data_IF_962355572681
#
_entry.id   IF_962355572681
#
_cell.length_a   1.000
_cell.length_b   1.000
_cell.length_c   1.000
_cell.angle_alpha   90.00
_cell.angle_beta   90.00
_cell.angle_gamma   90.00
#
_symmetry.space_group_name_H-M   'P 1'
#
loop_
_entity.id
_entity.type
_entity.pdbx_description
1 polymer ?
#
# COMPACT_ATOMS: atom_id res chain seq x y z
N UNK A 1 -17.56 -34.20 11.99
CA UNK A 1 -17.09 -33.50 13.10
C UNK A 1 -15.73 -32.99 12.47
N UNK A 2 -15.54 -31.61 12.07
CA UNK A 2 -14.52 -31.03 11.62
C UNK A 2 -13.43 -31.10 12.66
N UNK A 3 -12.07 -31.15 12.47
CA UNK A 3 -10.85 -31.31 12.84
C UNK A 3 -10.69 -30.06 13.44
N UNK A 4 -10.37 -29.38 14.69
CA UNK A 4 -9.80 -28.26 14.93
C UNK A 4 -8.75 -27.17 13.68
N UNK A 5 -7.40 -28.79 13.26
CA UNK A 5 -6.78 -27.96 12.04
C UNK A 5 -7.74 -27.22 11.11
N UNK A 6 -9.05 -28.05 10.63
CA UNK A 6 -9.81 -27.81 9.02
C UNK A 6 -10.59 -26.48 9.97
N UNK A 7 -10.91 -26.43 11.10
CA UNK A 7 -11.80 -25.15 11.63
C UNK A 7 -10.74 -23.89 11.35
N UNK A 8 -9.42 -23.93 11.82
CA UNK A 8 -8.76 -22.95 11.54
C UNK A 8 -7.84 -22.70 10.31
N UNK A 9 -7.86 -24.13 9.74
CA UNK A 9 -7.92 -23.39 8.01
C UNK A 9 -9.05 -22.86 7.34
N UNK A 10 -10.24 -23.34 7.62
CA UNK A 10 -11.49 -22.10 7.04
C UNK A 10 -11.38 -20.98 7.42
N UNK A 11 -11.06 -20.61 8.80
CA UNK A 11 -11.01 -19.00 8.93
C UNK A 11 -9.99 -18.11 8.30
N UNK A 12 -8.83 -18.98 8.30
CA UNK A 12 -7.62 -18.53 7.72
C UNK A 12 -7.83 -18.17 6.46
N UNK A 13 -8.26 -18.93 5.48
CA UNK A 13 -9.37 -18.85 4.20
C UNK A 13 -9.77 -17.92 4.15
N UNK A 14 -11.14 -17.59 5.08
CA UNK A 14 -11.99 -16.46 5.06
C UNK A 14 -11.02 -15.10 5.47
N UNK A 15 -10.27 -14.92 6.07
CA UNK A 15 -9.55 -13.50 6.80
C UNK A 15 -8.42 -13.27 5.42
N UNK A 16 -7.99 -14.12 4.78
CA UNK A 16 -7.01 -13.94 3.67
C UNK A 16 -8.05 -13.21 2.15
N UNK A 17 -9.16 -14.52 1.88
CA UNK A 17 -10.22 -13.92 1.38
C UNK A 17 -10.82 -12.18 1.43
N UNK A 18 -10.81 -11.77 3.24
CA UNK A 18 -11.38 -10.73 2.85
C UNK A 18 -10.85 -9.62 3.20
N UNK A 19 -9.42 -9.84 2.94
CA UNK A 19 -8.18 -8.97 2.94
C UNK A 19 -8.34 -8.72 1.47
N UNK A 20 -7.95 -10.03 0.67
CA UNK A 20 -8.30 -9.31 -0.65
C UNK A 20 -9.26 -8.89 -1.31
N UNK A 21 -10.74 -9.33 -1.28
CA UNK A 21 -11.92 -8.66 -1.69
C UNK A 21 -11.84 -6.99 -1.30
N UNK A 22 -11.62 -7.00 -0.03
CA UNK A 22 -11.95 -5.40 0.52
C UNK A 22 -11.31 -4.82 -0.31
N UNK A 23 -9.80 -5.00 -0.30
CA UNK A 23 -8.78 -4.25 -1.11
C UNK A 23 -8.91 -4.19 -2.60
N UNK A 24 -9.80 -4.95 -3.25
CA UNK A 24 -9.70 -5.12 -4.58
C UNK A 24 -11.23 -3.96 -4.39
N UNK A 25 -12.33 -3.74 -3.88
CA UNK A 25 -13.51 -3.17 -4.39
C UNK A 25 -13.93 -2.17 -3.61
N UNK A 26 -13.22 -2.56 -2.06
CA UNK A 26 -13.39 -1.73 -0.68
C UNK A 26 -14.21 -2.58 0.46
N UNK A 27 -14.53 -2.10 1.68
CA UNK A 27 -15.55 -2.61 2.37
C UNK A 27 -16.94 -2.35 2.12
N UNK A 28 -17.15 -1.59 1.94
CA UNK A 28 -18.67 -1.02 1.68
C UNK A 28 -19.09 -2.00 0.76
N UNK A 29 -18.77 -2.06 -0.76
CA UNK A 29 -19.16 -3.11 -1.73
C UNK A 29 -18.84 -4.40 -1.84
N UNK A 30 -18.29 -5.00 -0.83
CA UNK A 30 -17.98 -6.40 -0.30
C UNK A 30 -18.94 -6.98 0.62
N UNK A 31 -19.60 -7.61 -0.16
CA UNK A 31 -20.56 -8.83 0.61
C UNK A 31 -20.25 -10.27 1.36
N UNK A 32 -20.86 -10.68 1.90
CA UNK A 32 -20.38 -12.19 2.30
C UNK A 32 -19.99 -13.07 1.61
N UNK A 33 -20.84 -12.81 0.80
CA UNK A 33 -21.05 -14.31 -0.68
C UNK A 33 -19.62 -13.65 -1.20
N UNK A 34 -19.40 -12.59 -1.51
CA UNK A 34 -17.77 -12.62 -2.40
C UNK A 34 -16.71 -12.93 -1.29
N UNK A 35 -16.58 -12.86 -0.36
CA UNK A 35 -15.49 -13.34 0.54
C UNK A 35 -15.60 -14.87 0.65
N UNK A 36 -16.88 -15.69 0.84
CA UNK A 36 -16.79 -17.10 0.37
C UNK A 36 -16.88 -17.47 -0.80
N UNK A 37 -16.75 -16.44 -1.56
CA UNK A 37 -16.51 -17.23 -3.08
C UNK A 37 -15.40 -17.26 -3.14
N UNK A 38 -14.41 -16.26 -3.47
CA UNK A 38 -12.77 -15.97 -2.96
C UNK A 38 -11.97 -16.78 -2.17
N UNK A 39 -12.63 -17.15 -0.99
CA UNK A 39 -11.85 -18.47 0.17
C UNK A 39 -12.55 -19.75 -0.41
N UNK A 40 -13.24 -20.21 -1.57
CA UNK A 40 -13.51 -21.78 -1.69
C UNK A 40 -14.84 -22.02 -0.73
N UNK A 41 -15.49 -21.71 0.34
CA UNK A 41 -16.19 -21.91 1.46
C UNK A 41 -17.54 -21.09 1.13
N UNK A 42 -18.54 -21.86 1.98
CA UNK A 42 -20.16 -21.78 1.80
C UNK A 42 -20.44 -20.71 2.93
N UNK A 43 -21.61 -20.15 2.68
CA UNK A 43 -21.78 -19.16 4.08
C UNK A 43 -21.76 -19.91 5.23
N UNK A 44 -22.62 -21.14 5.22
CA UNK A 44 -22.64 -21.84 6.19
C UNK A 44 -21.13 -21.91 7.46
N UNK A 45 -19.89 -21.98 6.39
CA UNK A 45 -18.82 -21.62 7.39
C UNK A 45 -18.48 -21.06 7.77
N UNK A 46 -18.74 -19.55 6.75
CA UNK A 46 -18.55 -18.18 7.25
C UNK A 46 -19.41 -17.81 8.74
N UNK A 47 -20.72 -17.97 8.78
CA UNK A 47 -21.72 -18.06 9.95
C UNK A 47 -21.04 -18.86 10.95
N UNK A 48 -20.39 -19.84 11.09
CA UNK A 48 -19.47 -20.49 11.92
C UNK A 48 -18.71 -20.34 12.37
N UNK A 49 -17.69 -19.10 12.12
CA UNK A 49 -16.47 -18.78 12.82
C UNK A 49 -16.66 -16.73 12.61
N UNK A 50 -17.75 -16.23 12.07
CA UNK A 50 -18.00 -14.70 12.16
C UNK A 50 -19.23 -14.22 12.25
N UNK A 51 -19.83 -13.51 12.94
CA UNK A 51 -21.18 -14.18 13.84
C UNK A 51 -21.78 -12.03 12.39
N UNK A 52 -20.94 -11.74 11.61
CA UNK A 52 -21.26 -10.42 10.96
C UNK A 52 -19.95 -9.92 9.77
N UNK A 53 -20.04 -9.46 8.78
CA UNK A 53 -18.95 -8.48 8.29
C UNK A 53 -17.95 -8.06 8.68
N UNK A 54 -18.98 -7.42 9.85
CA UNK A 54 -17.94 -6.28 10.59
C UNK A 54 -17.70 -7.09 11.14
N UNK A 55 -17.59 -8.13 12.54
CA UNK A 55 -16.71 -9.33 12.92
C UNK A 55 -15.79 -9.51 12.16
N UNK A 56 -16.29 -10.24 10.74
CA UNK A 56 -14.56 -10.78 10.26
C UNK A 56 -13.68 -9.15 9.75
N UNK A 57 -14.38 -7.97 9.45
CA UNK A 57 -13.19 -7.01 8.79
C UNK A 57 -13.01 -6.60 10.18
N UNK A 58 -12.70 -6.68 11.33
CA UNK A 58 -11.88 -6.53 12.91
C UNK A 58 -11.01 -7.73 12.61
N UNK A 59 -11.21 -8.77 12.54
CA UNK A 59 -10.65 -9.99 12.98
C UNK A 59 -9.06 -10.08 11.65
N UNK A 60 -9.84 -9.36 10.55
CA UNK A 60 -8.96 -9.16 9.21
C UNK A 60 -7.84 -7.92 9.23
N UNK A 61 -8.32 -6.76 10.01
CA UNK A 61 -7.21 -5.98 10.77
C UNK A 61 -6.04 -6.31 11.37
N UNK A 62 -6.80 -7.41 12.03
CA UNK A 62 -5.59 -7.97 12.94
C UNK A 62 -4.55 -8.96 12.81
N UNK A 63 -5.21 -9.86 11.41
CA UNK A 63 -4.59 -10.74 10.75
C UNK A 63 -3.35 -10.04 9.86
N UNK A 64 -4.56 -9.00 9.42
CA UNK A 64 -3.64 -7.66 8.68
C UNK A 64 -1.79 -7.32 9.43
N UNK A 65 -2.51 -7.08 10.28
CA UNK A 65 -1.44 -5.98 11.39
C UNK A 65 -0.06 -7.30 11.72
N UNK A 66 -0.63 -8.38 12.03
CA UNK A 66 0.48 -9.48 12.73
C UNK A 66 1.32 -9.96 11.26
N UNK A 67 0.81 -10.37 10.33
CA UNK A 67 0.90 -10.22 8.73
C UNK A 67 2.14 -9.43 8.66
N UNK A 68 1.45 -8.11 8.66
CA UNK A 68 2.68 -6.87 8.19
C UNK A 68 3.42 -6.45 8.74
N UNK A 69 3.20 -6.63 10.55
CA UNK A 69 4.35 -6.45 12.07
C UNK A 69 5.21 -7.74 11.52
N UNK A 70 5.48 -9.12 10.91
CA UNK A 70 6.54 -10.04 10.98
C UNK A 70 6.67 -9.81 9.40
N UNK A 71 6.27 -9.54 8.46
CA UNK A 71 6.78 -8.89 7.05
C UNK A 71 8.14 -7.62 7.48
N UNK A 72 7.66 -6.66 8.21
CA UNK A 72 8.38 -5.61 8.82
C UNK A 72 9.51 -5.82 9.17
N UNK A 73 9.06 -6.49 10.61
CA UNK A 73 10.23 -6.55 11.62
C UNK A 73 11.36 -7.57 11.24
N UNK A 74 11.23 -8.26 10.12
CA UNK A 74 12.04 -9.32 9.95
C UNK A 74 13.07 -9.23 8.50
N UNK A 75 12.38 -8.15 7.87
CA UNK A 75 13.44 -7.75 6.75
C UNK A 75 14.46 -7.04 6.54
N UNK A 76 15.22 -7.39 5.63
CA UNK A 76 16.49 -7.28 5.44
C UNK A 76 17.14 -6.20 5.95
N UNK A 77 16.20 -5.07 5.55
CA UNK A 77 16.70 -3.45 6.05
C UNK A 77 16.97 -3.36 7.56
N UNK A 78 16.20 -4.03 8.37
CA UNK A 78 16.47 -4.18 9.79
C UNK A 78 17.59 -3.91 10.01
N UNK A 79 18.53 -5.15 9.50
CA UNK A 79 19.97 -5.22 9.94
C UNK A 79 20.84 -4.33 9.29
N UNK A 80 20.52 -3.32 8.55
CA UNK A 80 21.08 -2.29 8.22
C UNK A 80 22.13 -1.16 9.48
N UNK A 81 23.15 -0.90 9.44
CA UNK A 81 23.82 -0.51 10.85
C UNK A 81 23.27 1.25 10.55
N UNK A 82 23.62 1.75 9.78
CA UNK A 82 23.79 3.23 9.24
C UNK A 82 22.28 2.99 9.36
N UNK A 83 21.36 4.01 10.12
CA UNK A 83 20.14 4.51 10.03
C UNK A 83 19.54 4.99 9.00
N UNK A 84 20.46 6.14 8.27
CA UNK A 84 19.69 6.86 6.61
C UNK A 84 19.72 5.61 5.61
N UNK A 85 20.80 4.70 5.31
CA UNK A 85 21.04 3.57 4.54
C UNK A 85 19.69 2.44 4.61
N UNK A 86 19.40 2.63 6.27
CA UNK A 86 17.96 1.67 6.45
C UNK A 86 16.74 2.06 6.33
N UNK A 87 16.34 3.62 6.39
CA UNK A 87 15.24 4.20 5.77
C UNK A 87 15.35 4.14 4.49
N UNK A 88 16.48 4.51 3.57
CA UNK A 88 16.28 3.89 2.15
C UNK A 88 15.91 3.08 1.97
N UNK A 89 16.54 1.65 2.53
CA UNK A 89 16.34 0.50 1.76
C UNK A 89 14.88 -0.13 2.82
N UNK A 90 14.26 0.95 3.94
CA UNK A 90 12.61 0.49 4.09
C UNK A 90 12.22 1.21 2.65
N UNK A 91 12.20 1.90 1.90
CA UNK A 91 11.72 3.01 1.35
C UNK A 91 11.82 2.03 0.07
N UNK A 92 12.90 1.27 -0.47
CA UNK A 92 13.13 0.74 -1.61
C UNK A 92 12.46 -1.15 -1.29
N UNK A 93 12.36 -1.25 0.11
CA UNK A 93 11.38 -2.70 0.04
C UNK A 93 10.38 -2.11 0.17
N UNK A 94 9.50 -1.14 0.80
CA UNK A 94 8.43 -0.66 -0.09
C UNK A 94 8.00 -0.96 -1.29
N UNK A 95 9.10 -0.13 -2.01
CA UNK A 95 8.89 0.31 -3.60
C UNK A 95 8.81 -1.72 -4.06
N UNK A 96 9.60 -2.36 -3.51
CA UNK A 96 9.35 -3.84 -4.36
C UNK A 96 8.47 -4.95 -3.53
N UNK A 97 7.34 -4.14 -2.60
CA UNK A 97 6.14 -4.93 -2.24
C UNK A 97 4.85 -4.34 -3.54
N UNK A 98 5.74 -3.47 -4.61
CA UNK A 98 4.69 -3.01 -5.50
C UNK A 98 4.41 -4.31 -6.82
N UNK A 99 4.28 -6.12 -6.54
CA UNK A 99 3.49 -6.62 -7.23
C UNK A 99 2.78 -7.09 -7.44
N UNK A 100 1.93 -7.96 -8.55
CA UNK A 100 0.75 -8.37 -8.60
C UNK A 100 -0.21 -7.09 -8.96
N UNK A 101 -1.32 -7.54 -8.83
CA UNK A 101 -2.60 -6.59 -9.24
C UNK A 101 -2.38 -5.83 -8.25
N UNK A 102 -3.60 -4.77 -8.18
CA UNK A 102 -3.80 -3.66 -7.27
C UNK A 102 -4.02 -4.14 -5.40
N UNK A 103 -4.99 -5.03 -5.44
CA UNK A 103 -5.39 -5.93 -3.91
C UNK A 103 -4.03 -6.46 -3.46
N UNK A 104 -2.98 -6.70 -4.17
CA UNK A 104 -1.99 -7.71 -3.90
C UNK A 104 -1.33 -6.93 -2.74
N UNK A 105 -0.57 -5.31 -3.23
CA UNK A 105 0.19 -4.25 -2.73
C UNK A 105 -0.62 -3.42 -2.30
N UNK A 106 -2.02 -3.24 -2.31
CA UNK A 106 -2.65 -1.58 -1.69
C UNK A 106 -2.79 -2.07 -0.10
N UNK A 107 -2.97 -1.06 1.02
CA UNK A 107 -3.12 -1.40 2.12
C UNK A 107 -4.57 -1.70 2.64
N UNK A 108 -4.77 -2.97 3.24
CA UNK A 108 -6.42 -2.83 3.88
C UNK A 108 -6.76 -1.92 4.25
N UNK A 109 -5.94 -1.47 5.61
CA UNK A 109 -6.37 -0.63 6.65
C UNK A 109 -6.48 1.28 5.59
N UNK A 110 -5.80 1.61 4.73
CA UNK A 110 -5.55 2.54 3.98
C UNK A 110 -7.05 2.43 2.73
N UNK A 111 -7.53 1.12 2.25
CA UNK A 111 -8.76 1.39 2.12
C UNK A 111 -10.10 1.33 3.00
N UNK A 112 -9.49 1.17 3.75
CA UNK A 112 -11.01 1.10 4.81
C UNK A 112 -11.40 2.30 5.34
N UNK A 113 -9.93 2.89 5.85
CA UNK A 113 -10.10 4.23 6.42
C UNK A 113 -11.02 5.35 5.72
N UNK A 114 -10.56 5.53 4.12
CA UNK A 114 -11.49 6.15 3.15
C UNK A 114 -12.74 6.07 3.03
N UNK A 115 -13.25 4.96 3.72
CA UNK A 115 -15.18 4.60 3.03
C UNK A 115 -15.89 5.15 4.76
N UNK A 116 -15.25 4.36 5.86
CA UNK A 116 -15.88 3.97 6.89
C UNK A 116 -15.36 4.96 8.36
N UNK A 117 -14.74 5.62 8.01
CA UNK A 117 -13.97 6.62 8.88
C UNK A 117 -14.90 7.20 9.97
N UNK A 118 -16.31 7.39 9.75
CA UNK A 118 -17.26 8.22 10.70
C UNK A 118 -18.25 7.44 10.98
N UNK A 119 -18.43 6.24 10.24
CA UNK A 119 -19.71 5.13 10.29
C UNK A 119 -19.43 3.91 10.96
N UNK A 120 -18.19 3.11 11.62
CA UNK A 120 -18.27 2.12 11.87
C UNK A 120 -16.95 2.12 13.35
N UNK A 121 -17.51 3.03 14.53
CA UNK A 121 -16.69 2.95 15.31
C UNK A 121 -15.27 2.51 15.68
N UNK A 122 -15.68 0.61 15.68
CA UNK A 122 -15.27 -0.15 16.10
C UNK A 122 -14.19 -0.62 15.06
N UNK A 123 -14.44 -0.15 13.96
CA UNK A 123 -13.32 -0.15 12.76
C UNK A 123 -12.28 0.91 12.78
N UNK A 124 -13.02 1.71 13.26
CA UNK A 124 -12.22 3.32 13.42
C UNK A 124 -10.68 2.86 14.29
N UNK A 125 -10.88 2.68 15.61
CA UNK A 125 -9.97 2.44 16.75
C UNK A 125 -9.11 1.35 16.10
N UNK A 126 -9.51 0.02 15.36
CA UNK A 126 -8.36 -0.74 14.71
C UNK A 126 -7.85 -0.02 14.10
N UNK A 127 -8.08 0.66 13.14
CA UNK A 127 -7.55 1.36 11.73
C UNK A 127 -6.27 2.08 12.34
N UNK A 128 -6.72 3.28 13.17
CA UNK A 128 -5.83 4.75 13.94
C UNK A 128 -4.60 3.89 14.40
N UNK A 129 -4.95 2.88 15.35
CA UNK A 129 -4.03 1.87 15.78
C UNK A 129 -2.87 1.43 14.60
N UNK A 130 -3.41 0.94 13.91
CA UNK A 130 -2.74 0.14 12.74
C UNK A 130 -1.87 0.95 11.77
N UNK A 131 -2.18 2.02 11.30
CA UNK A 131 -1.10 2.90 10.78
C UNK A 131 -0.19 3.40 11.68
N UNK A 132 -0.83 4.09 12.52
CA UNK A 132 0.13 5.14 13.64
C UNK A 132 1.02 3.83 14.33
N UNK A 133 0.89 3.21 14.41
CA UNK A 133 1.75 2.01 15.23
C UNK A 133 2.85 2.02 13.71
N UNK A 134 2.51 1.42 12.89
CA UNK A 134 3.56 1.36 11.28
C UNK A 134 4.37 2.67 11.40
N UNK A 135 3.77 3.77 11.81
CA UNK A 135 4.04 5.42 11.85
C UNK A 135 5.52 5.17 12.66
N UNK A 136 5.04 4.91 14.08
CA UNK A 136 5.64 4.79 15.26
C UNK A 136 7.04 3.92 15.17
N UNK A 137 7.28 2.43 14.20
CA UNK A 137 8.49 1.65 14.14
C UNK A 137 9.63 2.69 13.41
N UNK A 138 9.17 3.66 12.61
CA UNK A 138 10.24 4.60 11.94
C UNK A 138 10.70 5.82 12.90
N UNK A 139 10.06 6.01 13.55
CA UNK A 139 10.62 7.08 14.66
C UNK A 139 12.05 6.89 14.76
N UNK A 140 12.11 5.82 15.79
CA UNK A 140 13.38 5.52 15.60
C UNK A 140 14.39 5.62 15.21
N UNK A 141 14.82 4.78 13.96
CA UNK A 141 15.65 5.22 12.82
C UNK A 141 16.08 6.67 12.53
N UNK A 142 14.88 7.33 12.32
CA UNK A 142 14.72 8.93 11.98
C UNK A 142 15.72 9.36 12.99
N UNK A 143 14.86 9.52 14.85
CA UNK A 143 15.43 10.02 15.12
C UNK A 143 17.37 9.93 15.55
N UNK A 144 17.27 8.40 15.22
CA UNK A 144 18.98 8.03 15.06
C UNK A 144 19.99 8.98 13.68
N UNK A 145 19.51 9.01 12.84
CA UNK A 145 19.84 9.41 11.51
C UNK A 145 19.83 10.99 11.63
N UNK A 146 18.75 11.78 12.18
CA UNK A 146 19.14 13.30 12.67
C UNK A 146 20.35 13.08 13.76
N UNK A 147 20.33 12.49 14.75
CA UNK A 147 21.60 12.81 15.87
C UNK A 147 22.84 12.28 15.10
N UNK A 148 23.12 11.56 14.30
CA UNK A 148 24.41 10.70 13.71
C UNK A 148 24.66 11.66 12.68
N UNK A 149 24.11 12.71 11.92
CA UNK A 149 24.44 13.79 10.74
C UNK A 149 23.99 14.70 10.91
N UNK A 150 23.71 15.02 12.44
CA UNK A 150 23.50 16.77 12.55
C UNK A 150 22.83 17.25 12.05
N UNK A 151 21.56 16.65 11.45
CA UNK A 151 20.74 17.34 11.27
C UNK A 151 19.52 17.63 11.93
N UNK A 152 19.43 19.15 11.65
CA UNK A 152 18.26 20.00 12.48
C UNK A 152 16.95 20.48 11.73
N UNK A 153 16.08 20.91 12.36
CA UNK A 153 15.07 21.64 11.39
C UNK A 153 13.72 22.17 12.20
N UNK A 154 12.47 22.31 11.43
CA UNK A 154 11.54 22.84 11.83
C UNK A 154 10.79 21.29 11.77
N UNK A 155 11.08 20.16 11.62
CA UNK A 155 10.03 18.89 11.70
C UNK A 155 10.76 17.69 12.57
N UNK A 156 10.45 16.93 13.04
CA UNK A 156 10.83 15.62 14.18
C UNK A 156 10.65 14.21 13.26
N UNK A 157 10.99 13.79 14.01
CA UNK A 157 11.03 11.95 13.65
C UNK A 157 9.89 11.81 13.32
N UNK A 158 8.73 12.18 13.76
CA UNK A 158 7.76 11.51 14.06
C UNK A 158 6.61 12.19 12.69
N UNK A 159 7.12 13.42 12.17
CA UNK A 159 6.67 14.23 11.03
C UNK A 159 6.90 13.41 9.77
N UNK A 160 8.27 13.52 9.70
CA UNK A 160 8.73 12.76 8.71
C UNK A 160 8.42 11.00 8.70
N UNK A 161 7.97 10.28 9.40
CA UNK A 161 7.77 9.24 9.45
C UNK A 161 6.13 9.42 8.78
N UNK A 162 5.39 10.10 9.65
CA UNK A 162 3.84 10.76 9.15
C UNK A 162 4.52 10.98 7.52
N UNK A 163 4.96 11.47 6.78
CA UNK A 163 5.23 12.07 5.94
C UNK A 163 5.15 11.11 4.86
N UNK A 164 6.40 9.84 5.08
CA UNK A 164 6.98 8.73 4.74
C UNK A 164 5.45 7.62 4.44
N UNK A 165 4.42 7.93 5.50
CA UNK A 165 3.35 7.15 5.43
C UNK A 165 2.23 7.83 3.97
N UNK A 166 2.36 9.10 4.42
CA UNK A 166 0.99 9.56 3.75
C UNK A 166 1.85 9.70 2.06
N UNK A 167 3.20 9.96 1.80
CA UNK A 167 3.49 9.14 0.65
C UNK A 167 3.06 8.06 -0.38
N UNK A 168 3.04 7.29 0.76
CA UNK A 168 2.98 5.67 0.37
C UNK A 168 1.52 5.15 0.51
N UNK A 169 0.80 6.10 1.17
CA UNK A 169 -0.51 6.11 1.12
C UNK A 169 -1.11 6.45 0.06
N UNK A 170 -1.06 8.10 -0.54
CA UNK A 170 -0.97 8.46 -2.11
C UNK A 170 -1.01 7.87 -2.93
N UNK A 171 0.34 7.05 -3.17
CA UNK A 171 0.96 6.67 -4.15
C UNK A 171 -0.34 5.09 -4.45
N UNK A 172 -0.97 4.64 -3.41
CA UNK A 172 -2.21 3.46 -3.87
C UNK A 172 -3.02 3.96 -4.17
N UNK A 173 -3.36 5.46 -4.04
CA UNK A 173 -4.74 6.05 -4.28
C UNK A 173 -4.62 6.30 -6.04
N UNK A 174 -3.18 6.64 -6.23
CA UNK A 174 -2.74 6.93 -7.53
C UNK A 174 -2.73 5.64 -8.85
N UNK A 175 -2.27 4.75 -7.79
CA UNK A 175 -1.83 3.35 -8.65
C UNK A 175 -3.12 3.11 -8.86
N UNK A 176 -4.38 3.07 -7.84
CA UNK A 176 -6.13 2.67 -8.10
C UNK A 176 -6.41 3.46 -9.48
N UNK A 177 -6.27 4.80 -8.91
CA UNK A 177 -6.88 5.46 -9.64
C UNK A 177 -5.73 5.69 -11.85
N UNK A 178 -4.78 5.02 -11.85
CA UNK A 178 -4.00 4.37 -12.98
C UNK A 178 -3.97 3.40 -13.29
N UNK A 179 -5.08 2.08 -12.83
CA UNK A 179 -4.84 1.26 -12.62
C UNK A 179 -3.61 0.31 -12.38
N UNK A 180 -2.42 0.42 -12.17
CA UNK A 180 -1.26 -0.24 -11.89
C UNK A 180 -0.19 -0.01 -10.96
N UNK A 181 0.98 -0.30 -11.01
CA UNK A 181 2.17 0.11 -9.90
C UNK A 181 3.38 1.00 -10.24
N UNK A 182 3.42 1.25 -11.45
CA UNK A 182 4.06 2.33 -12.47
C UNK A 182 4.45 3.91 -11.63
N UNK A 183 3.04 4.33 -11.58
CA UNK A 183 2.68 5.30 -10.92
C UNK A 183 3.21 5.47 -9.09
N UNK A 184 2.85 4.23 -7.94
CA UNK A 184 3.58 4.43 -6.88
C UNK A 184 4.82 4.09 -6.89
N UNK A 185 5.47 3.14 -7.95
CA UNK A 185 6.97 3.24 -8.03
C UNK A 185 7.52 4.26 -8.49
N UNK A 186 7.15 5.12 -8.92
CA UNK A 186 7.70 6.63 -9.32
C UNK A 186 7.31 7.47 -7.94
N UNK A 187 6.26 7.81 -7.56
CA UNK A 187 6.14 8.31 -6.25
C UNK A 187 7.03 7.48 -4.96
N UNK A 188 7.27 6.65 -4.74
CA UNK A 188 8.31 6.61 -3.70
C UNK A 188 9.73 6.32 -3.95
N UNK A 189 10.15 6.14 -5.43
CA UNK A 189 11.32 7.21 -5.73
C UNK A 189 11.71 8.34 -5.44
N UNK A 190 10.85 9.50 -5.31
CA UNK A 190 10.52 10.75 -5.24
C UNK A 190 10.90 10.54 -3.47
N UNK A 191 10.22 9.89 -2.53
CA UNK A 191 10.00 9.87 -1.11
C UNK A 191 11.71 9.35 -0.97
N UNK A 192 12.34 8.38 -1.94
CA UNK A 192 13.56 7.79 -1.23
C UNK A 192 14.76 9.18 -1.74
N UNK A 193 14.54 9.61 -2.73
CA UNK A 193 15.30 10.92 -3.04
C UNK A 193 15.26 11.78 -1.92
N UNK A 194 14.07 12.51 -1.78
CA UNK A 194 13.72 13.44 -0.80
C UNK A 194 14.58 12.92 0.93
N UNK A 195 14.27 11.93 1.16
CA UNK A 195 15.18 11.25 2.41
C UNK A 195 16.33 11.42 1.90
N UNK A 196 17.12 10.81 1.05
CA UNK A 196 18.81 10.91 1.39
C UNK A 196 19.01 12.39 0.94
N UNK A 197 18.16 13.66 0.34
CA UNK A 197 18.21 14.81 0.44
C UNK A 197 18.43 15.51 1.68
N UNK A 198 17.47 15.13 2.48
CA UNK A 198 17.26 15.49 4.51
C UNK A 198 18.69 15.69 5.12
N UNK A 199 19.28 14.48 4.48
CA UNK A 199 20.43 13.45 4.57
C UNK A 199 22.02 14.04 4.58
N UNK A 200 21.66 14.75 3.48
CA UNK A 200 23.08 14.95 2.85
C UNK A 200 23.81 14.03 1.98
N UNK A 201 22.56 12.67 1.48
CA UNK A 201 23.09 11.84 0.34
C UNK A 201 22.78 12.12 -1.05
N UNK A 202 23.85 12.83 -1.23
CA UNK A 202 23.59 12.88 -3.12
C UNK A 202 23.46 11.39 -3.38
N UNK A 203 22.16 11.25 -4.64
CA UNK A 203 22.06 10.41 -5.50
C UNK A 203 23.46 10.12 -6.43
N UNK A 204 24.38 9.31 -5.86
CA UNK A 204 25.78 9.39 -6.92
C UNK A 204 25.11 8.05 -8.15
N UNK A 205 23.63 7.71 -8.45
CA UNK A 205 23.70 6.44 -8.84
C UNK A 205 22.65 7.04 -9.68
N UNK A 206 22.24 7.86 -10.15
CA UNK A 206 21.22 8.05 -11.37
C UNK A 206 21.85 8.84 -12.33
N UNK A 207 23.07 8.88 -12.84
CA UNK A 207 23.73 8.55 -14.57
C UNK A 207 24.03 7.83 -15.06
N UNK A 208 24.27 6.97 -14.46
CA UNK A 208 24.54 5.74 -15.47
C UNK A 208 23.34 5.01 -15.95
N UNK A 209 22.49 4.81 -15.39
CA UNK A 209 20.91 3.84 -15.44
C UNK A 209 20.45 4.86 -16.24
N UNK A 210 20.08 6.43 -15.99
CA UNK A 210 18.78 7.19 -16.85
C UNK A 210 19.72 7.18 -18.51
N UNK A 211 20.77 7.06 -18.91
CA UNK A 211 21.72 7.04 -19.92
C UNK A 211 21.45 5.48 -20.58
N UNK A 212 20.77 4.54 -20.45
CA UNK A 212 20.61 3.46 -20.66
C UNK A 212 19.36 3.78 -21.13
N UNK A 213 18.20 3.61 -20.24
CA UNK A 213 17.00 3.81 -20.19
C UNK A 213 16.32 4.65 -21.26
N UNK A 214 16.83 6.04 -21.97
CA UNK A 214 16.38 6.65 -22.88
C UNK A 214 16.97 6.20 -24.25
N UNK A 215 17.36 5.09 -24.44
CA UNK A 215 17.65 4.36 -25.52
C UNK A 215 16.36 3.46 -25.62
N UNK A 216 15.54 3.61 -25.18
CA UNK A 216 14.61 1.88 -25.53
C UNK A 216 12.84 2.11 -25.87
N UNK A 217 12.66 3.64 -25.83
CA UNK A 217 11.10 4.27 -25.86
C UNK A 217 10.91 4.48 -28.03
N UNK A 218 10.41 3.72 -28.29
CA UNK A 218 9.80 4.05 -29.60
C UNK A 218 8.72 4.94 -29.53
N UNK A 219 8.96 6.06 -30.16
CA UNK A 219 7.91 7.60 -30.18
C UNK A 219 6.52 6.98 -30.96
N UNK A 220 5.72 6.78 -30.54
CA UNK A 220 4.33 5.91 -30.97
C UNK A 220 4.46 7.73 -31.34
N UNK A 221 4.46 7.91 -32.96
CA UNK A 221 3.96 8.53 -33.81
C UNK A 221 2.52 8.74 -33.76
N UNK A 222 1.56 9.44 -32.96
CA UNK A 222 -0.08 9.46 -33.06
C UNK A 222 -0.14 10.62 -34.75
N UNK A 223 -0.38 9.88 -35.75
CA UNK A 223 -1.32 10.10 -36.66
C UNK A 223 -2.37 10.57 -36.17
N UNK A 224 -2.80 11.88 -36.03
CA UNK A 224 -4.21 12.09 -36.16
C UNK A 224 -4.65 13.17 -37.67
N UNK A 225 -5.32 12.16 -38.43
CA UNK A 225 -5.64 12.62 -39.72
C UNK A 225 -7.29 13.66 -39.56
N UNK A 226 -6.34 15.02 -39.59
CA UNK A 226 -7.39 15.71 -39.90
C UNK A 226 -8.26 15.60 -41.83
N UNK A 227 -9.15 14.72 -41.40
CA UNK A 227 -10.45 14.81 -42.81
C UNK A 227 -11.29 14.49 -42.15
N UNK A 228 -12.56 15.07 -41.47
CA UNK A 228 -13.93 14.95 -42.01
C UNK A 228 -14.77 15.57 -40.72
N UNK A 229 -14.30 16.64 -41.07
CA UNK A 229 -15.71 17.82 -40.46
C UNK A 229 -15.48 18.80 -42.19
N UNK A 230 -16.57 18.29 -42.59
CA UNK A 230 -17.55 19.45 -43.47
C UNK A 230 -18.38 18.11 -44.37
N UNK A 231 -19.75 18.22 -44.08
CA UNK A 231 -20.72 17.57 -44.80
C UNK A 231 -21.35 17.25 -44.73
N UNK A 232 -22.70 17.96 -44.35
CA UNK A 232 -24.03 18.27 -44.21
C UNK A 232 -24.46 19.04 -43.77
N UNK A 233 -24.48 20.43 -44.32
CA UNK A 233 -25.93 21.11 -44.16
C UNK A 233 -25.69 21.76 -45.88
N UNK A 234 -26.78 20.64 -46.85
CA UNK A 234 -28.07 21.38 -47.56
C UNK A 234 -28.85 20.43 -48.41
N UNK A 235 -30.08 20.65 -47.76
CA UNK A 235 -31.30 20.17 -48.90
C UNK A 235 -32.12 19.54 -47.52
N UNK A 236 -33.65 20.51 -47.60
CA UNK A 236 -34.57 19.85 -47.22
C UNK A 236 -34.88 20.37 -46.23
#
# INVERSE_FOLDING_TARGET
METLEAQHESKKKLLEAAVYVIRAKGYTATRVEDICEAAGLTKGSFFHHFTSKEALALTAVEHWNAATGELFSTAAYQSIKDPVDRLVAYVDFRKSLLEGDLPEFTCLVGTMVEEIYETHPPLRAARDESIFRHVATLEPAIAEAMRLYGVTGDWTPRSLALYTQAVIQGSFILAKANGGPDVAAASIDHLRRYIEMLFGRSSSRTNAEAKTQRRGYPRRRRHVSHSDIDRQDASG
#
